data_IF_734157570246
#
_entry.id   IF_734157570246
#
_cell.length_a   1.000
_cell.length_b   1.000
_cell.length_c   1.000
_cell.angle_alpha   90.00
_cell.angle_beta   90.00
_cell.angle_gamma   90.00
#
_symmetry.space_group_name_H-M   'P 1'
#
loop_
_entity.id
_entity.type
_entity.pdbx_description
1 polymer ?
#
# COMPACT_ATOMS: atom_id res chain seq x y z
N UNK A 1 -14.96 -5.78 11.94
CA UNK A 1 -16.07 -6.21 12.27
C UNK A 1 -16.02 -6.20 13.72
N UNK A 2 -15.52 -6.48 14.95
CA UNK A 2 -15.43 -6.54 16.18
C UNK A 2 -16.21 -4.85 16.39
N UNK A 3 -15.29 -3.79 15.47
CA UNK A 3 -15.78 -2.13 15.84
C UNK A 3 -17.31 -1.80 15.09
N UNK A 4 -17.77 -2.55 14.14
CA UNK A 4 -19.14 -2.66 13.40
C UNK A 4 -20.19 -3.33 14.44
N UNK A 5 -19.84 -4.04 15.04
CA UNK A 5 -20.82 -5.07 15.96
C UNK A 5 -20.58 -3.65 17.35
N UNK A 6 -19.52 -3.53 18.09
CA UNK A 6 -19.35 -2.39 18.97
C UNK A 6 -20.16 -0.82 18.76
N UNK A 7 -20.15 -0.45 17.25
CA UNK A 7 -20.73 0.64 16.94
C UNK A 7 -22.25 0.78 16.75
N UNK A 8 -22.82 -0.48 16.05
CA UNK A 8 -24.17 -1.11 16.40
C UNK A 8 -24.52 -1.25 17.77
N UNK A 9 -23.82 -2.19 18.70
CA UNK A 9 -24.14 -1.74 19.97
C UNK A 9 -24.73 -0.44 20.88
N UNK A 10 -23.80 0.27 20.26
CA UNK A 10 -23.58 2.12 20.92
C UNK A 10 -25.34 2.60 20.04
N UNK A 11 -25.42 2.36 19.06
CA UNK A 11 -26.83 3.33 18.46
C UNK A 11 -27.85 2.24 19.12
N UNK A 12 -27.54 0.71 19.47
CA UNK A 12 -28.82 0.51 19.75
C UNK A 12 -29.11 0.87 21.55
N UNK A 13 -28.22 0.85 22.58
CA UNK A 13 -28.25 1.43 23.49
C UNK A 13 -28.39 2.98 23.39
N UNK A 14 -28.22 3.83 22.82
CA UNK A 14 -28.55 5.17 22.60
C UNK A 14 -30.32 5.44 22.36
N UNK A 15 -30.75 4.00 21.64
CA UNK A 15 -32.21 4.38 21.36
C UNK A 15 -33.37 4.39 22.22
N UNK A 16 -32.73 3.35 23.88
CA UNK A 16 -33.29 2.82 24.40
C UNK A 16 -33.49 4.52 25.89
N UNK A 17 -33.12 5.28 25.43
CA UNK A 17 -32.61 6.38 26.27
C UNK A 17 -33.59 8.13 26.17
N UNK A 18 -34.27 8.24 25.54
CA UNK A 18 -34.65 9.06 25.46
C UNK A 18 -36.49 8.93 25.18
N UNK A 19 -37.01 9.82 26.50
CA UNK A 19 -37.92 10.07 26.80
C UNK A 19 -38.37 10.13 28.49
N UNK A 20 -38.30 11.04 28.80
CA UNK A 20 -39.60 11.86 29.10
C UNK A 20 -39.37 13.32 29.29
N UNK A 21 -39.52 14.26 28.48
CA UNK A 21 -39.79 15.44 28.59
C UNK A 21 -40.92 16.66 28.49
N UNK A 22 -42.06 15.25 29.27
CA UNK A 22 -43.16 16.34 29.36
C UNK A 22 -43.90 15.14 30.65
N UNK A 23 -43.59 16.35 32.19
CA UNK A 23 -44.84 16.19 32.59
C UNK A 23 -44.16 16.90 34.27
N UNK A 24 -44.69 17.98 35.01
CA UNK A 24 -44.78 18.64 35.96
C UNK A 24 -44.78 18.13 37.51
N UNK A 25 -43.55 19.36 38.15
CA UNK A 25 -44.36 19.51 39.73
C UNK A 25 -44.99 18.65 40.81
N UNK A 26 -44.05 18.16 41.23
CA UNK A 26 -43.95 17.35 42.48
C UNK A 26 -43.34 16.85 43.41
N UNK A 27 -42.58 17.66 44.25
CA UNK A 27 -42.63 17.13 45.77
C UNK A 27 -41.12 15.83 46.11
N UNK A 28 -40.29 16.72 46.05
CA UNK A 28 -39.09 16.42 47.47
C UNK A 28 -39.01 15.30 47.82
N UNK A 29 -38.14 14.00 46.98
CA UNK A 29 -37.65 13.09 47.67
C UNK A 29 -35.74 13.48 47.30
N UNK A 30 -35.09 13.13 48.06
CA UNK A 30 -33.38 13.37 47.62
C UNK A 30 -33.20 12.53 46.45
N UNK A 31 -32.49 13.18 45.87
CA UNK A 31 -31.49 12.69 44.86
C UNK A 31 -30.68 11.82 44.49
N UNK A 32 -30.46 10.57 45.61
CA UNK A 32 -29.64 9.68 46.40
C UNK A 32 -30.41 8.31 45.74
N UNK A 33 -30.92 7.59 45.73
CA UNK A 33 -31.74 6.53 45.31
C UNK A 33 -31.46 6.16 44.17
N UNK A 34 -30.34 6.12 43.63
CA UNK A 34 -29.88 5.22 42.38
C UNK A 34 -28.51 4.77 42.51
N UNK A 35 -28.14 4.86 43.39
CA UNK A 35 -26.09 4.33 43.86
C UNK A 35 -26.53 2.86 43.55
N UNK A 36 -26.23 1.85 42.95
CA UNK A 36 -26.65 0.77 43.10
C UNK A 36 -25.23 0.40 44.11
N UNK A 37 -25.72 -0.29 45.02
CA UNK A 37 -24.76 -0.57 46.22
C UNK A 37 -24.58 -2.08 45.53
N UNK A 38 -23.62 -1.81 44.67
CA UNK A 38 -22.59 -2.90 44.11
C UNK A 38 -20.85 -2.80 45.03
N UNK A 39 -20.84 -4.02 46.03
CA UNK A 39 -19.54 -3.97 46.70
C UNK A 39 -18.68 -3.25 45.67
N UNK A 40 -17.55 -2.17 46.72
CA UNK A 40 -16.95 -1.60 45.58
C UNK A 40 -15.49 -2.86 44.98
N UNK A 41 -15.10 -3.81 45.21
CA UNK A 41 -14.61 -4.56 44.71
C UNK A 41 -15.64 -4.98 43.34
N UNK A 42 -16.34 -5.33 43.40
CA UNK A 42 -17.37 -5.93 41.91
C UNK A 42 -17.48 -4.36 40.85
N UNK A 43 -17.68 -3.07 41.75
CA UNK A 43 -17.40 -1.98 41.14
C UNK A 43 -15.89 -1.93 40.36
N UNK A 44 -14.62 -1.90 40.84
CA UNK A 44 -13.36 -2.07 40.54
C UNK A 44 -13.26 -3.09 39.34
N UNK A 45 -14.04 -4.21 39.34
CA UNK A 45 -13.75 -5.81 38.51
C UNK A 45 -14.34 -5.10 36.79
N UNK A 46 -15.92 -4.39 37.40
CA UNK A 46 -16.42 -4.24 35.73
C UNK A 46 -15.58 -2.77 35.21
N UNK A 47 -14.98 -1.35 36.35
CA UNK A 47 -14.26 -0.76 35.74
C UNK A 47 -13.43 -1.26 34.86
N UNK A 48 -11.81 -2.27 35.27
CA UNK A 48 -11.46 -2.70 35.08
C UNK A 48 -11.54 -3.54 33.19
N UNK A 49 -12.49 -4.17 33.46
CA UNK A 49 -13.20 -4.87 32.06
C UNK A 49 -13.49 -3.51 31.13
N UNK A 50 -13.69 -2.58 31.56
CA UNK A 50 -14.36 -1.70 30.98
C UNK A 50 -13.32 -0.80 30.29
N UNK A 51 -12.29 -0.30 30.69
CA UNK A 51 -11.19 0.04 30.44
C UNK A 51 -10.17 -0.47 29.23
N UNK A 52 -10.36 -2.11 29.95
CA UNK A 52 -9.80 -2.50 28.49
C UNK A 52 -10.97 -2.62 27.55
N UNK A 53 -11.97 -2.84 27.07
CA UNK A 53 -13.00 -2.74 26.26
C UNK A 53 -12.90 -1.39 25.65
N UNK A 54 -12.24 -0.51 26.13
CA UNK A 54 -11.99 1.46 25.22
C UNK A 54 -10.47 1.60 25.24
N UNK A 55 -9.66 0.86 25.47
CA UNK A 55 -8.44 0.79 25.73
C UNK A 55 -8.13 0.31 23.90
N UNK A 56 -8.96 -1.25 23.74
CA UNK A 56 -9.20 -1.74 22.56
C UNK A 56 -9.41 -1.13 20.63
N UNK A 57 -9.77 0.11 21.19
CA UNK A 57 -10.24 1.35 19.99
C UNK A 57 -9.01 1.80 19.92
N UNK A 58 -8.13 1.75 20.03
CA UNK A 58 -7.00 2.13 19.92
C UNK A 58 -6.38 1.26 19.31
N UNK A 59 -6.10 0.30 18.83
CA UNK A 59 -6.07 -0.37 17.56
C UNK A 59 -7.31 -0.43 16.53
N UNK A 60 -7.43 0.65 16.10
CA UNK A 60 -8.73 0.34 15.02
C UNK A 60 -8.87 -0.48 13.85
N UNK A 61 -9.51 -1.59 14.20
CA UNK A 61 -9.59 -2.26 12.82
C UNK A 61 -9.83 -1.27 11.52
N UNK A 62 -10.25 -0.35 11.41
CA UNK A 62 -10.42 0.84 10.31
C UNK A 62 -8.48 0.89 9.98
N UNK A 63 -7.32 0.93 10.63
CA UNK A 63 -6.71 1.19 10.37
C UNK A 63 -5.65 0.05 9.61
N UNK A 64 -5.66 -1.27 10.18
CA UNK A 64 -5.82 -2.21 8.95
C UNK A 64 -6.41 -2.65 7.91
N UNK A 65 -7.38 -1.83 7.45
CA UNK A 65 -8.27 -2.06 6.25
C UNK A 65 -7.70 -0.75 5.22
N UNK A 66 -7.65 0.19 5.95
CA UNK A 66 -6.97 1.22 5.34
C UNK A 66 -5.95 1.09 4.63
N UNK A 67 -4.55 -0.10 5.28
CA UNK A 67 -3.22 -0.16 4.83
C UNK A 67 -3.29 -1.13 3.67
N UNK A 68 -4.59 -2.19 3.62
CA UNK A 68 -4.80 -2.81 2.47
C UNK A 68 -5.16 -2.07 1.38
N UNK A 69 -6.26 -1.47 1.79
CA UNK A 69 -6.63 -0.47 0.59
C UNK A 69 -5.74 0.11 0.23
N UNK A 70 -5.18 0.96 0.64
CA UNK A 70 -3.56 1.80 0.36
C UNK A 70 -2.60 0.81 -0.58
N UNK A 71 -2.17 -0.58 -0.15
CA UNK A 71 -1.57 -1.49 -0.65
C UNK A 71 -2.67 -1.74 -2.27
N UNK A 72 -3.82 -2.00 -2.13
CA UNK A 72 -4.14 -2.27 -3.40
C UNK A 72 -3.94 -0.72 -4.50
N UNK A 73 -4.47 -0.03 -3.88
CA UNK A 73 -4.61 1.04 -4.73
C UNK A 73 -3.36 1.65 -5.01
N UNK A 74 -2.13 1.24 -4.71
CA UNK A 74 -0.40 1.23 -5.74
C UNK A 74 -0.60 0.55 -6.47
N UNK A 75 -0.98 -1.04 -6.08
CA UNK A 75 -0.41 -1.62 -7.18
C UNK A 75 -1.53 -1.47 -8.41
N UNK A 76 -2.47 -1.19 -8.38
CA UNK A 76 -3.87 -0.37 -9.41
C UNK A 76 -3.12 0.26 -10.09
N UNK A 77 -2.13 1.72 -9.89
CA UNK A 77 -2.04 2.71 -10.17
C UNK A 77 -0.23 1.68 -11.10
N UNK A 78 0.18 0.87 -10.44
CA UNK A 78 1.61 0.64 -11.38
C UNK A 78 0.87 0.04 -12.87
N UNK A 79 -0.30 -1.12 -12.39
CA UNK A 79 -0.78 -1.64 -13.41
C UNK A 79 -1.56 -0.58 -14.75
N UNK A 80 -2.18 0.61 -14.28
CA UNK A 80 -2.56 1.46 -15.40
C UNK A 80 -1.24 2.31 -15.72
N UNK A 81 0.02 2.02 -15.12
CA UNK A 81 0.86 3.06 -15.81
C UNK A 81 1.53 2.59 -17.29
N UNK A 82 1.19 3.29 -18.34
CA UNK A 82 1.61 2.83 -19.62
C UNK A 82 3.18 2.89 -19.88
N UNK A 83 4.12 3.53 -19.26
CA UNK A 83 5.21 3.69 -19.21
C UNK A 83 6.28 2.25 -18.79
N UNK A 84 5.41 1.92 -18.27
CA UNK A 84 5.97 0.53 -17.59
C UNK A 84 5.45 -0.76 -18.86
N UNK A 85 4.98 -0.34 -20.30
CA UNK A 85 4.88 -1.47 -21.04
C UNK A 85 5.97 -1.85 -21.95
N UNK A 86 6.07 -2.66 -22.12
CA UNK A 86 7.12 -3.59 -23.08
C UNK A 86 6.31 -3.34 -24.71
N UNK A 87 6.80 -2.55 -25.16
CA UNK A 87 6.52 -2.06 -26.73
C UNK A 87 6.96 -3.56 -27.90
N UNK A 88 7.71 -4.41 -27.39
CA UNK A 88 8.43 -5.35 -28.27
C UNK A 88 7.15 -6.41 -28.10
N UNK A 89 7.17 -6.78 -26.90
CA UNK A 89 6.11 -8.09 -26.21
C UNK A 89 4.67 -7.30 -26.27
N UNK A 90 4.14 -6.40 -25.94
CA UNK A 90 3.18 -5.86 -25.78
C UNK A 90 2.44 -6.20 -24.11
N UNK A 91 3.47 -6.22 -23.22
CA UNK A 91 3.05 -7.05 -22.02
C UNK A 91 3.22 -5.79 -21.12
N UNK A 92 1.90 -5.33 -20.00
CA UNK A 92 2.08 -4.69 -18.77
C UNK A 92 2.90 -5.83 -17.58
N UNK A 93 2.82 -4.69 -16.94
CA UNK A 93 3.56 -4.95 -15.75
C UNK A 93 2.77 -6.38 -14.91
N UNK A 94 3.07 -7.00 -13.91
CA UNK A 94 1.75 -7.90 -13.39
C UNK A 94 2.36 -8.35 -11.87
N UNK A 95 1.60 -7.35 -10.71
CA UNK A 95 2.08 -7.46 -9.72
C UNK A 95 1.75 -8.52 -9.28
N UNK A 96 2.11 -9.72 -8.92
CA UNK A 96 1.75 -11.19 -8.55
C UNK A 96 1.32 -10.86 -6.51
N UNK A 97 2.25 -9.70 -6.16
CA UNK A 97 1.72 -9.98 -4.47
C UNK A 97 1.73 -8.44 -4.67
N UNK A 98 0.81 -8.14 -3.24
CA UNK A 98 0.33 -6.87 -3.18
C UNK A 98 1.16 -6.00 -1.97
N UNK A 99 2.38 -6.63 -1.57
CA UNK A 99 3.30 -6.32 -0.44
C UNK A 99 4.66 -5.33 -1.42
N UNK A 100 4.93 -5.70 -2.64
CA UNK A 100 5.71 -5.95 -3.75
C UNK A 100 6.30 -4.55 -3.47
N UNK A 101 5.53 -3.45 -3.94
CA UNK A 101 5.52 -2.20 -4.06
C UNK A 101 6.12 -1.42 -3.13
N UNK A 102 5.96 -2.37 -1.86
CA UNK A 102 6.78 -1.62 -0.26
C UNK A 102 8.19 -1.81 -0.09
N UNK A 103 8.13 -3.23 -0.48
CA UNK A 103 9.67 -4.06 -0.59
C UNK A 103 10.49 -3.35 -1.70
N UNK A 104 9.96 -3.00 -2.64
CA UNK A 104 10.64 -2.48 -3.93
C UNK A 104 11.18 -0.86 -3.17
N UNK A 105 10.72 -0.35 -2.60
CA UNK A 105 11.08 0.88 -2.21
C UNK A 105 11.88 1.21 -0.91
N UNK A 106 12.36 -0.73 -0.82
CA UNK A 106 13.28 -0.35 0.64
C UNK A 106 14.73 -1.42 -0.11
N UNK A 107 14.74 -1.70 -1.70
CA UNK A 107 15.71 -2.39 -1.66
C UNK A 107 17.14 -1.61 -1.82
N UNK A 108 18.24 -2.64 -1.63
CA UNK A 108 19.15 -1.81 -1.58
C UNK A 108 20.34 -2.54 -2.45
N UNK A 109 20.04 -3.97 -2.59
CA UNK A 109 21.15 -4.65 -3.66
C UNK A 109 20.18 -5.18 -4.39
N UNK A 110 20.31 -5.19 -6.13
CA UNK A 110 20.04 -5.65 -6.86
C UNK A 110 20.95 -6.81 -7.60
N UNK A 111 20.53 -8.28 -7.21
CA UNK A 111 21.04 -9.05 -7.98
C UNK A 111 20.08 -9.54 -9.62
N UNK A 112 21.84 -9.56 -10.11
CA UNK A 112 20.76 -9.93 -11.89
C UNK A 112 21.50 -10.75 -12.33
N UNK A 113 20.79 -11.88 -13.13
CA UNK A 113 21.37 -12.88 -14.08
C UNK A 113 21.71 -12.08 -15.20
N UNK A 114 22.91 -12.88 -15.83
CA UNK A 114 23.58 -12.67 -16.62
C UNK A 114 22.58 -12.81 -17.74
N UNK A 115 22.18 -14.07 -18.26
CA UNK A 115 22.18 -14.53 -19.95
C UNK A 115 20.22 -14.38 -19.58
N UNK A 116 19.36 -13.43 -20.60
CA UNK A 116 18.33 -13.44 -20.37
C UNK A 116 17.94 -12.23 -19.99
N UNK A 117 18.37 -11.78 -19.06
CA UNK A 117 18.85 -10.18 -18.46
C UNK A 117 19.27 -9.27 -18.81
N UNK A 118 20.84 -9.30 -18.73
CA UNK A 118 21.65 -8.45 -19.25
C UNK A 118 21.86 -8.47 -21.04
N UNK A 119 21.66 -9.77 -21.01
CA UNK A 119 21.92 -10.18 -22.34
C UNK A 119 20.57 -10.85 -22.99
N UNK A 120 19.93 -10.03 -24.75
CA UNK A 120 19.50 -11.30 -25.05
C UNK A 120 20.14 -12.24 -25.59
N UNK A 121 19.59 -13.11 -25.59
CA UNK A 121 20.20 -14.63 -26.10
C UNK A 121 20.53 -14.89 -27.49
N UNK A 122 21.06 -13.69 -28.11
CA UNK A 122 21.74 -13.38 -29.49
C UNK A 122 23.02 -12.80 -29.73
N UNK A 123 23.79 -13.91 -30.29
CA UNK A 123 25.06 -13.55 -30.77
C UNK A 123 25.13 -12.88 -32.18
N UNK A 124 25.68 -11.47 -32.26
CA UNK A 124 25.67 -11.03 -33.27
C UNK A 124 27.04 -10.26 -33.48
N UNK A 125 27.72 -10.86 -35.31
CA UNK A 125 29.23 -10.86 -35.20
C UNK A 125 29.68 -9.44 -35.50
N UNK A 126 30.08 -8.68 -35.03
CA UNK A 126 30.73 -7.26 -34.68
C UNK A 126 31.81 -6.38 -36.08
N UNK A 127 33.00 -7.85 -35.64
CA UNK A 127 34.38 -7.08 -36.33
C UNK A 127 34.78 -8.18 -36.20
N UNK A 128 35.58 -8.63 -37.33
CA UNK A 128 37.09 -9.39 -37.26
C UNK A 128 38.72 -8.41 -37.87
N UNK A 129 39.40 -9.07 -37.03
CA UNK A 129 40.84 -8.60 -37.89
C UNK A 129 41.72 -9.45 -38.58
N UNK A 130 41.86 -9.50 -39.65
CA UNK A 130 42.35 -10.59 -40.59
C UNK A 130 43.96 -9.80 -41.41
N UNK A 131 45.07 -10.67 -41.04
CA UNK A 131 46.26 -9.63 -41.74
C UNK A 131 46.05 -7.98 -40.89
N UNK A 132 46.18 -7.58 -40.26
CA UNK A 132 46.25 -5.85 -39.93
C UNK A 132 44.96 -5.70 -40.33
N UNK A 133 44.05 -5.88 -41.31
CA UNK A 133 42.81 -5.56 -41.94
C UNK A 133 41.57 -5.83 -40.92
N UNK A 134 41.50 -4.82 -40.81
CA UNK A 134 39.72 -4.86 -39.90
C UNK A 134 38.51 -5.03 -40.79
N UNK A 135 37.32 -5.89 -40.15
CA UNK A 135 36.65 -5.90 -41.08
C UNK A 135 35.18 -5.66 -40.07
N UNK A 136 35.00 -4.86 -39.66
CA UNK A 136 33.96 -3.59 -38.34
C UNK A 136 32.94 -3.84 -39.97
N UNK A 137 31.16 -4.39 -39.10
CA UNK A 137 30.25 -3.88 -39.28
C UNK A 137 29.88 -3.09 -38.78
N UNK A 138 30.03 -1.64 -39.62
CA UNK A 138 29.35 -0.44 -38.73
C UNK A 138 28.19 -0.77 -39.28
N UNK A 139 27.09 -0.70 -38.88
CA UNK A 139 25.92 -0.28 -39.26
C UNK A 139 25.73 0.97 -39.08
N UNK A 140 25.02 1.45 -40.92
CA UNK A 140 25.06 1.84 -41.36
C UNK A 140 23.91 2.89 -40.90
N UNK A 141 24.24 4.06 -39.80
CA UNK A 141 23.27 4.96 -39.34
C UNK A 141 22.33 5.55 -40.53
N UNK A 142 21.39 5.52 -40.57
CA UNK A 142 20.96 6.41 -41.49
C UNK A 142 20.43 7.73 -40.60
N UNK A 143 21.32 8.24 -40.41
CA UNK A 143 21.08 10.12 -40.15
C UNK A 143 20.90 10.51 -40.98
N UNK A 144 19.49 9.92 -41.36
CA UNK A 144 18.86 11.25 -42.34
C UNK A 144 18.19 12.81 -41.36
N UNK A 145 18.78 13.98 -41.52
CA UNK A 145 18.82 15.14 -40.26
C UNK A 145 19.45 15.59 -39.74
N UNK A 146 20.70 15.98 -39.43
CA UNK A 146 21.03 17.80 -39.82
C UNK A 146 22.36 17.80 -38.53
N UNK A 147 23.21 18.38 -39.71
CA UNK A 147 24.10 19.15 -38.81
C UNK A 147 25.48 18.22 -37.82
N UNK A 148 26.69 18.47 -38.48
CA UNK A 148 27.64 19.42 -38.12
C UNK A 148 28.78 18.59 -37.08
N UNK A 149 29.56 17.81 -37.62
CA UNK A 149 30.82 18.41 -37.09
C UNK A 149 31.89 16.70 -37.65
N UNK A 150 32.86 17.14 -38.24
CA UNK A 150 33.92 15.64 -38.57
C UNK A 150 34.36 15.74 -37.23
N UNK A 151 34.62 14.44 -36.40
CA UNK A 151 36.22 14.08 -35.48
C UNK A 151 36.70 13.02 -36.23
N UNK A 152 37.91 13.48 -37.16
CA UNK A 152 38.81 12.29 -36.60
C UNK A 152 39.41 11.99 -35.38
N UNK A 153 39.36 10.86 -35.53
CA UNK A 153 40.14 9.65 -34.56
C UNK A 153 40.74 8.68 -35.37
N UNK A 154 41.65 8.97 -36.09
CA UNK A 154 42.36 7.61 -35.99
C UNK A 154 43.63 7.86 -34.91
N UNK A 155 43.52 6.66 -33.84
CA UNK A 155 44.60 6.29 -33.43
C UNK A 155 44.98 4.89 -33.29
#
# INVERSE_FOLDING_TARGET
MVCVIQQSQFEVNASQGLVPFLLPQATGAPLARARQLNSPVWVGFISFWTFIIIYQVIIPISLYVTIEVIKLMQVYHIHQDKDFEDKRSGKTIECRALNIPEELGQIEYVFTDKTGTLTENQMVFQCCSINDVDYSHTPIINTSSSSSSQVSLYT
#
